data_IF_596219032414
#
_entry.id   IF_596219032414
#
_cell.length_a   1.000
_cell.length_b   1.000
_cell.length_c   1.000
_cell.angle_alpha   90.00
_cell.angle_beta   90.00
_cell.angle_gamma   90.00
#
_symmetry.space_group_name_H-M   'P 1'
#
loop_
_entity.id
_entity.type
_entity.pdbx_description
1 polymer ?
#
# COMPACT_ATOMS: atom_id res chain seq x y z
N UNK A 1 3.79 16.10 -17.72
CA UNK A 1 3.72 14.88 -18.70
C UNK A 1 2.71 14.13 -18.47
N UNK A 2 2.40 13.27 -19.65
CA UNK A 2 1.18 12.47 -19.53
C UNK A 2 1.24 11.41 -18.48
N UNK A 3 0.67 10.71 -17.64
CA UNK A 3 0.79 9.18 -16.71
C UNK A 3 0.52 8.25 -17.45
N UNK A 4 1.78 7.45 -17.88
CA UNK A 4 1.61 6.57 -18.42
C UNK A 4 0.34 5.21 -18.13
N UNK A 5 0.24 4.25 -18.96
CA UNK A 5 -1.02 3.46 -18.43
C UNK A 5 -0.41 2.36 -18.37
N UNK A 6 0.80 1.76 -18.15
CA UNK A 6 1.64 0.79 -18.51
C UNK A 6 3.03 0.80 -16.67
N UNK A 7 3.02 1.82 -16.38
CA UNK A 7 3.85 2.03 -15.19
C UNK A 7 2.74 2.01 -13.86
N UNK A 8 3.74 1.50 -12.91
CA UNK A 8 2.53 1.28 -11.40
C UNK A 8 2.79 2.20 -10.36
N UNK A 9 4.32 3.32 -10.81
CA UNK A 9 4.65 4.47 -9.97
C UNK A 9 4.48 5.86 -11.18
N UNK A 10 3.78 6.80 -10.56
CA UNK A 10 3.98 8.24 -10.91
C UNK A 10 4.68 9.01 -10.16
N UNK A 11 5.45 9.97 -10.89
CA UNK A 11 6.09 11.11 -10.34
C UNK A 11 5.15 12.39 -9.78
N UNK A 12 5.44 13.05 -8.84
CA UNK A 12 5.04 14.00 -8.19
C UNK A 12 4.76 15.49 -9.02
N UNK A 13 5.39 15.81 -10.01
CA UNK A 13 5.30 16.33 -11.30
C UNK A 13 4.23 15.89 -12.00
N UNK A 14 4.06 14.66 -12.11
CA UNK A 14 3.37 14.34 -13.17
C UNK A 14 2.32 14.47 -12.64
N UNK A 15 1.69 14.35 -11.06
CA UNK A 15 0.49 14.26 -10.84
C UNK A 15 -0.13 15.67 -10.35
N UNK A 16 1.17 16.69 -10.46
CA UNK A 16 0.89 18.09 -10.15
C UNK A 16 0.39 18.80 -11.52
N UNK A 17 0.54 18.23 -12.53
CA UNK A 17 0.86 18.49 -13.89
C UNK A 17 -0.08 18.39 -14.43
N UNK A 18 -1.47 17.04 -13.56
CA UNK A 18 -2.28 16.77 -13.91
C UNK A 18 -3.83 16.53 -13.07
N UNK A 19 -3.22 17.59 -11.81
CA UNK A 19 -4.31 17.85 -11.14
C UNK A 19 -5.91 18.24 -11.91
N UNK A 20 -6.99 18.34 -11.54
CA UNK A 20 -8.56 18.55 -12.02
C UNK A 20 -8.76 17.99 -12.85
N UNK A 21 -7.82 16.49 -13.51
CA UNK A 21 -8.86 15.90 -14.44
C UNK A 21 -9.67 14.81 -14.05
N UNK A 22 -10.90 14.29 -14.89
CA UNK A 22 -12.21 14.25 -15.09
C UNK A 22 -11.96 12.23 -14.59
N UNK A 23 -10.79 11.95 -15.39
CA UNK A 23 -10.74 10.71 -15.48
C UNK A 23 -9.91 10.27 -14.26
N UNK A 24 -9.08 10.74 -13.69
CA UNK A 24 -8.47 10.90 -12.62
C UNK A 24 -9.01 10.93 -11.47
N UNK A 25 -8.54 9.74 -10.40
CA UNK A 25 -8.71 10.26 -8.64
C UNK A 25 -7.36 10.03 -8.27
N UNK A 26 -7.49 11.20 -7.20
CA UNK A 26 -6.39 11.15 -6.36
C UNK A 26 -6.86 10.95 -5.05
N UNK A 27 -6.25 9.68 -4.23
CA UNK A 27 -6.48 9.68 -2.43
C UNK A 27 -5.23 9.31 -1.84
N UNK A 28 -5.56 10.05 -0.70
CA UNK A 28 -4.97 10.16 0.64
C UNK A 28 -5.22 8.56 1.36
N UNK A 29 -3.85 7.95 1.56
CA UNK A 29 -4.28 7.00 2.81
C UNK A 29 -3.28 7.10 3.22
N UNK A 30 -3.47 6.98 4.45
CA UNK A 30 -2.37 7.14 5.85
C UNK A 30 -2.43 6.50 7.08
N UNK A 31 -1.50 6.02 7.50
CA UNK A 31 -1.94 5.54 8.99
C UNK A 31 -2.94 6.60 10.12
N UNK A 32 -2.17 7.63 10.04
CA UNK A 32 -2.60 8.83 10.67
C UNK A 32 -3.83 9.58 9.58
N UNK A 33 -5.06 9.23 10.49
CA UNK A 33 -6.12 9.62 9.29
C UNK A 33 -6.78 10.83 9.32
N UNK A 34 -6.10 11.78 10.23
CA UNK A 34 -6.57 12.91 10.52
C UNK A 34 -5.50 14.11 9.73
N UNK A 35 -4.59 13.04 9.04
CA UNK A 35 -3.26 13.75 8.13
C UNK A 35 -4.00 14.77 6.58
N UNK A 36 -5.22 14.02 6.34
CA UNK A 36 -5.78 14.18 5.34
C UNK A 36 -6.47 15.87 5.63
N UNK A 37 -6.80 16.15 6.51
CA UNK A 37 -7.75 17.39 7.18
C UNK A 37 -6.86 18.33 7.35
N UNK A 38 -5.69 18.09 8.06
CA UNK A 38 -4.60 19.01 7.79
C UNK A 38 -3.99 19.61 6.99
N UNK A 39 -4.05 19.14 5.81
CA UNK A 39 -3.84 19.32 4.67
C UNK A 39 -3.55 18.01 3.91
N UNK A 40 -3.87 18.11 2.77
CA UNK A 40 -4.07 17.68 1.19
C UNK A 40 -3.49 18.04 -0.12
N UNK A 41 -3.21 17.44 -0.89
CA UNK A 41 -3.21 17.46 -2.76
C UNK A 41 -4.62 18.15 -2.93
N UNK A 42 -4.92 19.15 -3.87
CA UNK A 42 -5.82 19.65 -4.32
C UNK A 42 -6.78 18.22 -4.90
N UNK A 43 -7.76 18.40 -5.09
CA UNK A 43 -8.62 17.25 -5.58
C UNK A 43 -9.02 16.24 -5.11
N UNK A 44 -7.49 15.95 -4.17
CA UNK A 44 -7.65 14.53 -3.40
C UNK A 44 -8.79 14.08 -2.55
N UNK A 45 -9.23 12.61 -2.23
CA UNK A 45 -10.04 12.34 -1.24
C UNK A 45 -9.17 11.30 -0.36
N UNK A 46 -9.67 11.76 1.03
CA UNK A 46 -9.35 11.05 2.00
C UNK A 46 -9.99 9.35 2.07
N UNK A 47 -9.22 8.66 2.40
CA UNK A 47 -10.08 7.01 2.64
C UNK A 47 -9.20 6.76 4.07
N UNK A 48 -9.97 6.21 4.82
CA UNK A 48 -10.08 5.76 6.16
C UNK A 48 -9.05 4.51 6.06
N UNK A 49 -8.13 3.76 6.37
CA UNK A 49 -7.66 2.79 6.42
C UNK A 49 -8.50 1.88 7.59
N UNK A 50 -8.67 2.43 8.00
CA UNK A 50 -9.76 1.47 9.47
C UNK A 50 -11.76 1.36 9.25
N UNK A 51 -12.02 2.73 8.53
CA UNK A 51 -13.34 2.49 8.51
C UNK A 51 -14.10 1.91 6.59
N UNK A 52 -13.00 2.95 6.42
CA UNK A 52 -13.26 2.20 4.89
C UNK A 52 -12.58 1.17 4.28
N UNK A 53 -11.70 0.18 4.97
CA UNK A 53 -11.25 -0.86 4.22
C UNK A 53 -10.99 -2.04 5.15
N UNK A 54 -11.19 -1.62 6.57
CA UNK A 54 -11.30 -2.89 7.09
C UNK A 54 -12.72 -3.70 7.37
N UNK A 55 -13.39 -4.54 8.04
CA UNK A 55 -14.66 -5.26 8.30
C UNK A 55 -14.88 -4.69 9.42
N UNK A 56 -16.02 -4.22 9.99
CA UNK A 56 -15.70 -3.83 11.68
C UNK A 56 -16.20 -4.62 12.76
N UNK A 57 -16.92 -5.87 12.29
CA UNK A 57 -16.38 -6.84 13.61
C UNK A 57 -15.38 -7.93 13.32
N UNK A 58 -15.03 -8.53 12.50
CA UNK A 58 -14.18 -9.36 11.89
C UNK A 58 -12.84 -8.79 11.80
N UNK A 59 -11.55 -9.39 12.23
CA UNK A 59 -10.61 -9.53 11.65
C UNK A 59 -10.09 -10.01 9.83
N UNK A 60 -10.82 -9.19 8.83
CA UNK A 60 -10.90 -9.34 7.85
C UNK A 60 -10.83 -7.57 6.86
N UNK A 61 -10.59 -7.51 5.99
CA UNK A 61 -11.07 -6.77 5.36
C UNK A 61 -12.70 -6.37 4.51
N UNK A 62 -12.90 -5.45 3.66
CA UNK A 62 -14.32 -5.26 3.65
C UNK A 62 -14.60 -6.13 1.69
N UNK A 63 -15.58 -6.61 1.62
CA UNK A 63 -15.66 -7.49 1.09
C UNK A 63 -15.81 -6.85 -0.43
N UNK A 64 -15.96 -7.57 -1.51
CA UNK A 64 -16.22 -7.49 -3.12
C UNK A 64 -17.32 -5.89 -3.12
N UNK A 65 -18.37 -6.18 -2.24
CA UNK A 65 -19.51 -5.22 -2.40
C UNK A 65 -19.27 -3.90 -1.98
N UNK A 66 -19.13 -3.95 -0.65
CA UNK A 66 -18.49 -3.45 0.17
C UNK A 66 -17.46 -1.99 -0.92
N UNK A 67 -16.51 -2.87 -1.44
CA UNK A 67 -15.34 -2.37 -2.29
C UNK A 67 -16.06 -1.68 -3.23
N UNK A 68 -17.00 -1.97 -3.98
CA UNK A 68 -17.81 -1.23 -5.04
C UNK A 68 -18.32 0.00 -4.93
N UNK A 69 -18.66 -0.34 -3.46
CA UNK A 69 -19.58 0.73 -2.85
C UNK A 69 -18.78 1.97 -2.38
N UNK A 70 -17.46 1.45 -1.68
CA UNK A 70 -16.99 2.35 -1.48
C UNK A 70 -16.27 3.26 -2.73
N UNK A 71 -15.90 2.89 -4.16
CA UNK A 71 -15.24 3.02 -5.51
C UNK A 71 -16.73 4.29 -5.96
N UNK A 72 -17.90 3.46 -5.36
CA UNK A 72 -19.25 4.70 -6.43
C UNK A 72 -19.04 5.79 -5.58
N UNK A 73 -18.53 5.34 -3.79
CA UNK A 73 -18.67 6.87 -3.56
C UNK A 73 -17.55 7.62 -3.31
N UNK A 74 -16.29 7.46 -3.79
CA UNK A 74 -14.96 7.98 -4.70
C UNK A 74 -15.63 8.63 -6.00
N UNK A 75 -16.63 8.46 -6.69
CA UNK A 75 -16.65 8.94 -7.86
C UNK A 75 -15.61 8.06 -8.79
N UNK A 76 -15.68 6.70 -8.53
CA UNK A 76 -14.62 5.76 -9.32
C UNK A 76 -15.47 4.89 -9.84
N UNK A 77 -15.04 4.98 -11.71
CA UNK A 77 -15.50 3.81 -12.65
C UNK A 77 -14.48 3.08 -12.37
N UNK A 78 -14.82 1.60 -13.26
CA UNK A 78 -13.94 0.90 -13.68
C UNK A 78 -12.54 0.90 -14.72
N UNK A 79 -12.92 1.88 -15.06
CA UNK A 79 -11.63 2.89 -16.09
C UNK A 79 -11.24 4.13 -15.45
N UNK A 80 -11.23 4.55 -14.30
CA UNK A 80 -10.70 5.92 -13.45
C UNK A 80 -9.43 5.46 -13.25
N UNK A 81 -8.77 6.51 -13.76
CA UNK A 81 -7.42 6.30 -13.06
C UNK A 81 -6.69 6.52 -11.73
N UNK A 82 -6.89 5.89 -10.86
CA UNK A 82 -6.42 5.68 -9.80
C UNK A 82 -5.21 6.47 -9.10
N UNK A 83 -4.81 7.01 -8.19
CA UNK A 83 -3.47 7.50 -8.05
C UNK A 83 -3.38 7.53 -6.19
N UNK A 84 -2.83 6.99 -5.30
CA UNK A 84 -2.76 6.47 -4.56
C UNK A 84 -1.59 6.97 -3.73
N UNK A 85 -1.56 7.90 -2.63
CA UNK A 85 -0.24 8.55 -1.77
C UNK A 85 -0.77 8.61 -0.39
N UNK A 86 0.44 8.67 0.54
CA UNK A 86 0.42 8.78 1.86
C UNK A 86 1.35 9.51 2.62
N UNK A 87 1.58 9.51 3.95
CA UNK A 87 2.81 9.87 4.74
C UNK A 87 3.26 8.19 4.98
N UNK A 88 4.33 8.44 5.85
CA UNK A 88 5.06 7.74 5.99
C UNK A 88 6.03 6.28 4.79
N UNK A 89 6.33 6.84 3.75
CA UNK A 89 6.82 6.73 2.39
C UNK A 89 5.87 5.60 2.08
N UNK A 90 4.48 5.96 1.69
CA UNK A 90 3.62 5.45 1.51
C UNK A 90 2.67 3.86 1.56
N UNK A 91 3.31 3.68 2.97
CA UNK A 91 3.16 2.64 3.88
C UNK A 91 1.13 2.09 3.58
N UNK A 92 0.39 2.92 3.62
CA UNK A 92 -1.40 2.83 3.89
C UNK A 92 -1.52 3.00 2.37
N UNK A 93 -0.80 3.68 1.47
CA UNK A 93 -1.19 3.83 -0.04
C UNK A 93 -0.54 2.61 -0.38
N UNK A 94 0.28 2.21 -0.24
CA UNK A 94 0.56 0.83 -0.57
C UNK A 94 -0.29 -0.39 -0.39
N UNK A 95 -0.59 -0.62 1.02
CA UNK A 95 -1.67 -1.54 1.11
C UNK A 95 -3.70 -0.92 0.37
N UNK A 96 -3.65 0.05 0.38
CA UNK A 96 -4.53 0.44 -0.57
C UNK A 96 -4.30 0.03 -1.91
N UNK A 97 -3.33 0.29 -2.43
CA UNK A 97 -3.06 -0.60 -3.70
C UNK A 97 -3.15 -1.79 -4.42
N UNK A 98 -2.59 -2.55 -3.05
CA UNK A 98 -3.13 -3.84 -2.92
C UNK A 98 -4.43 -4.35 -2.70
N UNK A 99 -5.46 -3.46 -2.30
CA UNK A 99 -6.50 -3.73 -2.24
C UNK A 99 -7.08 -3.60 -3.80
N UNK A 100 -6.95 -2.50 -4.34
CA UNK A 100 -6.98 -2.44 -6.00
C UNK A 100 -6.52 -3.42 -6.77
N UNK A 101 -5.33 -4.02 -6.62
CA UNK A 101 -5.02 -5.20 -7.42
C UNK A 101 -5.80 -6.30 -7.02
N UNK A 102 -5.76 -6.69 -5.69
CA UNK A 102 -6.42 -7.67 -5.27
C UNK A 102 -8.46 -7.66 -5.34
N UNK A 103 -9.15 -6.30 -5.46
CA UNK A 103 -10.41 -6.54 -6.31
C UNK A 103 -10.31 -6.47 -8.02
N UNK A 104 -9.18 -6.51 -8.61
CA UNK A 104 -8.81 -6.28 -9.89
C UNK A 104 -9.20 -4.88 -10.52
N UNK A 105 -8.36 -3.68 -10.08
CA UNK A 105 -8.89 -2.43 -10.62
C UNK A 105 -7.56 -2.13 -10.93
N UNK A 106 -7.59 -2.14 -12.87
CA UNK A 106 -6.23 -1.97 -13.87
C UNK A 106 -5.62 -0.95 -13.13
N UNK A 107 -6.39 -0.02 -13.76
CA UNK A 107 -5.76 1.49 -13.64
C UNK A 107 -4.95 2.56 -12.08
N UNK A 108 -4.27 1.44 -11.67
CA UNK A 108 -4.17 1.84 -10.25
C UNK A 108 -2.55 2.08 -10.09
N UNK A 109 -2.22 3.57 -9.55
CA UNK A 109 -0.67 3.85 -9.53
C UNK A 109 -0.34 4.41 -7.95
N UNK A 110 1.11 4.22 -7.61
CA UNK A 110 1.64 4.76 -6.36
C UNK A 110 2.03 6.10 -6.77
N UNK A 111 1.95 7.19 -6.53
CA UNK A 111 2.78 8.30 -6.02
C UNK A 111 3.60 8.07 -5.71
N UNK A 112 5.40 8.26 -6.26
CA UNK A 112 6.51 8.06 -5.77
C UNK A 112 6.75 9.05 -5.28
N UNK A 113 7.82 8.58 -3.88
CA UNK A 113 7.69 9.33 -2.85
C UNK A 113 6.74 9.47 -1.64
N UNK A 114 5.66 9.83 -2.19
CA UNK A 114 4.00 9.84 -1.37
C UNK A 114 3.96 11.45 -1.01
N UNK A 115 3.43 11.83 -0.08
CA UNK A 115 2.90 13.04 0.91
C UNK A 115 4.58 13.29 1.06
N UNK A 116 5.55 12.59 1.62
CA UNK A 116 6.73 13.13 2.39
C UNK A 116 7.38 13.80 0.81
N UNK A 117 7.74 13.60 -0.52
CA UNK A 117 8.12 13.80 -1.04
C UNK A 117 7.12 15.42 -1.73
N UNK A 118 6.15 15.38 -1.69
CA UNK A 118 5.25 16.08 -2.34
C UNK A 118 5.99 17.49 -1.42
N UNK A 119 5.53 17.31 0.01
CA UNK A 119 6.05 18.30 0.82
C UNK A 119 7.68 18.87 0.77
N UNK A 120 8.56 17.89 0.70
CA UNK A 120 10.10 17.90 0.71
C UNK A 120 9.93 19.53 -0.53
N UNK A 121 9.23 18.64 -1.73
CA UNK A 121 9.22 19.85 -2.94
C UNK A 121 8.74 21.20 -2.64
N UNK A 122 7.62 21.76 -1.70
CA UNK A 122 6.99 22.24 -1.35
C UNK A 122 5.67 22.85 -2.13
N UNK A 123 5.49 21.54 -2.91
CA UNK A 123 3.73 21.59 -3.27
C UNK A 123 3.15 22.19 -2.62
N UNK A 124 1.65 22.78 -3.08
CA UNK A 124 0.48 23.62 -2.56
C UNK A 124 -0.03 22.38 -1.87
N UNK A 125 -0.92 22.46 -0.20
CA UNK A 125 -1.53 21.80 -0.07
C UNK A 125 -2.81 22.59 0.20
N UNK A 126 -4.17 22.21 0.53
CA UNK A 126 -5.25 22.94 0.50
C UNK A 126 -6.18 22.22 1.98
N UNK A 127 -7.41 22.63 2.43
CA UNK A 127 -7.65 22.05 3.51
C UNK A 127 -9.25 21.88 3.02
N UNK A 128 -9.43 22.35 1.90
CA UNK A 128 -10.87 22.57 0.74
C UNK A 128 -11.11 21.21 0.38
N UNK A 129 -12.12 20.41 1.35
CA UNK A 129 -12.88 19.32 0.69
C UNK A 129 -12.55 18.82 -0.73
N UNK A 130 -12.37 18.26 -1.55
CA UNK A 130 -12.57 17.69 -2.74
C UNK A 130 -14.23 17.31 -2.53
N UNK A 131 -15.09 17.56 -3.49
CA UNK A 131 -16.08 16.98 -3.76
C UNK A 131 -16.37 16.69 -4.95
N UNK A 132 -16.64 15.03 -5.67
CA UNK A 132 -16.90 14.24 -6.08
C UNK A 132 -17.90 14.00 -6.95
N UNK A 133 -18.71 13.65 -7.92
CA UNK A 133 -20.11 12.97 -8.08
C UNK A 133 -19.97 11.94 -7.60
N UNK A 134 -20.80 10.56 -6.76
CA UNK A 134 -20.81 9.37 -6.73
C UNK A 134 -20.99 9.05 -8.25
N UNK A 135 -20.45 7.91 -8.78
CA UNK A 135 -20.47 6.97 -9.74
C UNK A 135 -21.68 5.72 -9.00
N UNK A 136 -21.74 4.99 -10.34
CA UNK A 136 -22.78 3.63 -10.01
C UNK A 136 -22.04 2.52 -11.00
N UNK A 137 -22.34 1.22 -10.50
CA UNK A 137 -21.99 0.00 -11.50
C UNK A 137 -20.33 -0.34 -11.12
N UNK A 138 -19.80 0.70 -10.29
CA UNK A 138 -18.51 0.01 -9.78
C UNK A 138 -18.83 -1.73 -9.74
N UNK A 139 -17.97 -2.69 -10.79
CA UNK A 139 -17.82 -3.89 -10.33
C UNK A 139 -16.39 -4.65 -10.17
N UNK A 140 -16.06 -5.68 -8.52
CA UNK A 140 -14.95 -6.12 -8.57
C UNK A 140 -14.58 -7.37 -9.46
N UNK A 141 -13.32 -7.11 -9.81
CA UNK A 141 -12.81 -8.66 -10.54
C UNK A 141 -13.11 -9.74 -9.64
N UNK A 142 -12.39 -10.97 -10.03
CA UNK A 142 -12.72 -12.11 -9.20
C UNK A 142 -11.40 -11.78 -8.26
N UNK A 143 -11.63 -11.80 -6.68
CA UNK A 143 -10.52 -11.71 -5.50
C UNK A 143 -9.08 -12.38 -5.83
N UNK A 144 -7.90 -12.09 -6.50
CA UNK A 144 -6.66 -12.29 -6.36
C UNK A 144 -6.24 -13.28 -5.29
N UNK A 145 -6.95 -14.21 -4.58
CA UNK A 145 -5.78 -14.97 -3.82
C UNK A 145 -4.46 -15.38 -4.49
N UNK A 146 -4.04 -15.41 -5.42
CA UNK A 146 -2.44 -15.51 -5.55
C UNK A 146 -1.73 -14.54 -4.72
N UNK A 147 -2.34 -13.08 -4.27
CA UNK A 147 -1.39 -12.14 -4.01
C UNK A 147 -1.85 -12.37 -2.31
N UNK A 148 -2.61 -13.28 -2.24
CA UNK A 148 -3.03 -13.53 -0.51
C UNK A 148 -2.95 -14.65 0.17
N UNK A 149 -1.38 -14.35 0.86
CA UNK A 149 -1.42 -15.62 1.46
C UNK A 149 -2.45 -15.89 3.03
N UNK A 150 -2.89 -17.04 3.43
CA UNK A 150 -3.44 -17.13 4.67
C UNK A 150 -2.66 -17.92 5.73
N UNK A 151 -2.55 -18.41 6.88
CA UNK A 151 -2.39 -18.89 8.19
C UNK A 151 -1.98 -20.16 7.65
N UNK A 152 -2.82 -21.19 7.31
CA UNK A 152 -2.84 -22.85 7.14
C UNK A 152 -2.06 -22.65 5.56
N UNK A 153 -2.12 -22.29 5.01
CA UNK A 153 -1.13 -22.18 3.50
C UNK A 153 0.18 -22.16 3.75
N UNK A 154 0.41 -20.95 4.89
CA UNK A 154 1.66 -20.56 5.60
C UNK A 154 2.50 -21.73 6.22
N UNK A 155 2.03 -22.60 7.05
CA UNK A 155 1.75 -23.68 7.93
C UNK A 155 2.00 -24.63 7.13
N UNK A 156 0.90 -24.99 6.25
CA UNK A 156 0.99 -26.28 5.65
C UNK A 156 2.16 -26.50 4.73
N UNK A 157 2.27 -25.43 3.72
CA UNK A 157 3.17 -25.62 2.06
C UNK A 157 4.48 -24.94 2.25
N UNK A 158 4.55 -23.70 2.97
CA UNK A 158 5.36 -22.97 2.89
C UNK A 158 6.68 -22.87 3.97
N UNK A 159 6.16 -23.08 4.92
CA UNK A 159 7.80 -23.75 5.97
C UNK A 159 8.09 -24.84 5.70
N UNK A 160 9.03 -24.78 5.81
CA UNK A 160 10.26 -25.76 5.07
C UNK A 160 10.56 -26.19 3.60
N UNK A 161 9.71 -25.25 3.04
CA UNK A 161 9.91 -26.02 1.36
C UNK A 161 10.57 -24.68 1.02
N UNK A 162 11.86 -25.04 0.38
CA UNK A 162 12.95 -24.36 -0.30
C UNK A 162 12.14 -23.20 -1.80
N UNK A 163 11.38 -23.70 -2.62
CA UNK A 163 10.26 -23.42 -3.22
C UNK A 163 9.72 -21.89 -3.14
N UNK A 164 10.38 -21.46 -1.46
CA UNK A 164 9.51 -20.58 -1.04
C UNK A 164 10.24 -19.12 -0.38
N UNK A 165 10.14 -18.17 -0.81
CA UNK A 165 10.77 -17.22 -0.02
C UNK A 165 10.38 -16.71 1.23
N UNK A 166 10.03 -16.30 2.36
CA UNK A 166 10.16 -15.38 3.35
C UNK A 166 10.34 -14.33 3.88
N UNK A 167 9.89 -13.12 3.38
CA UNK A 167 10.17 -12.13 3.39
C UNK A 167 9.86 -11.40 5.11
N UNK A 168 10.30 -11.27 6.27
CA UNK A 168 9.59 -10.76 7.05
C UNK A 168 10.37 -8.83 7.23
N UNK A 169 9.50 -8.02 7.05
CA UNK A 169 9.55 -6.77 6.96
C UNK A 169 9.53 -5.64 8.58
N UNK A 170 9.57 -6.24 9.33
CA UNK A 170 9.73 -5.78 10.86
C UNK A 170 10.74 -5.09 11.24
N UNK A 171 10.94 -4.61 12.24
CA UNK A 171 12.47 -4.64 12.74
C UNK A 171 13.53 -5.43 12.84
N UNK A 172 14.77 -5.56 13.13
CA UNK A 172 15.42 -6.54 13.28
C UNK A 172 15.09 -6.82 14.81
N UNK A 173 14.62 -6.26 15.67
CA UNK A 173 14.89 -6.43 17.30
C UNK A 173 13.48 -7.23 17.21
N UNK A 174 12.33 -7.15 16.27
CA UNK A 174 11.09 -8.02 16.42
C UNK A 174 11.04 -9.34 16.06
N UNK A 175 11.96 -8.98 14.59
CA UNK A 175 12.39 -10.57 14.01
C UNK A 175 13.46 -11.47 15.03
N UNK A 176 13.99 -10.97 15.75
CA UNK A 176 14.67 -11.23 16.86
C UNK A 176 14.18 -11.87 17.71
N UNK A 177 12.80 -11.68 17.97
CA UNK A 177 12.03 -11.38 19.19
C UNK A 177 12.64 -11.02 20.52
N UNK A 178 13.58 -9.92 20.24
CA UNK A 178 13.66 -8.74 21.30
C UNK A 178 12.39 -8.07 21.91
N UNK A 179 11.33 -7.81 20.68
CA UNK A 179 10.39 -6.80 21.11
C UNK A 179 9.24 -7.81 20.63
N UNK A 180 7.93 -7.89 21.17
CA UNK A 180 6.89 -8.24 20.51
C UNK A 180 6.05 -7.51 19.58
N UNK A 181 6.18 -6.21 19.32
CA UNK A 181 5.54 -5.46 18.42
C UNK A 181 6.65 -3.96 18.73
N UNK A 182 6.31 -2.73 18.25
CA UNK A 182 6.62 -1.54 17.98
C UNK A 182 5.97 -0.91 19.20
N UNK A 183 6.95 0.17 20.29
CA UNK A 183 6.16 0.08 21.45
C UNK A 183 5.00 0.57 21.38
N UNK A 184 4.81 1.82 20.00
CA UNK A 184 3.86 2.86 19.78
C UNK A 184 2.59 2.01 19.39
N UNK A 185 2.75 0.66 19.06
CA UNK A 185 0.84 0.54 18.42
C UNK A 185 1.24 -0.82 19.25
N UNK A 186 0.63 -0.78 20.65
CA UNK A 186 0.02 -1.83 21.56
C UNK A 186 -0.82 -2.94 20.67
N UNK A 187 -1.94 -2.48 19.47
CA UNK A 187 -3.07 -3.42 19.02
C UNK A 187 -2.05 -4.04 18.51
N UNK A 188 -0.88 -4.07 17.97
CA UNK A 188 -0.47 -5.22 17.12
C UNK A 188 0.33 -6.07 17.95
N UNK A 189 0.03 -6.30 19.28
CA UNK A 189 0.98 -7.29 20.33
C UNK A 189 0.58 -9.09 19.79
N UNK A 190 1.95 -9.63 19.68
CA UNK A 190 2.00 -11.51 19.39
C UNK A 190 2.08 -11.97 20.83
N UNK A 191 1.24 -13.19 20.96
CA UNK A 191 1.86 -13.71 22.10
C UNK A 191 2.81 -14.32 22.05
N UNK A 192 4.03 -14.51 21.05
CA UNK A 192 4.95 -15.20 21.56
C UNK A 192 6.18 -14.20 20.66
N UNK A 193 7.41 -14.13 20.62
CA UNK A 193 8.40 -13.09 20.09
C UNK A 193 9.25 -13.81 18.84
N UNK A 194 9.79 -13.55 18.01
CA UNK A 194 10.55 -13.91 16.84
C UNK A 194 9.84 -13.95 15.99
N UNK A 195 10.10 -14.82 14.60
CA UNK A 195 9.82 -14.96 12.89
C UNK A 195 9.30 -16.34 12.92
N UNK A 196 8.85 -16.79 11.45
CA UNK A 196 8.73 -17.51 10.94
C UNK A 196 9.60 -18.42 10.62
N UNK A 197 9.89 -19.75 10.85
CA UNK A 197 11.50 -20.21 10.66
C UNK A 197 11.58 -20.34 9.00
N UNK A 198 12.94 -19.91 8.66
CA UNK A 198 13.05 -19.81 7.61
C UNK A 198 13.33 -18.15 6.62
N UNK A 199 12.43 -17.35 7.59
CA UNK A 199 12.51 -16.03 6.76
C UNK A 199 13.40 -15.06 6.99
N UNK A 200 13.59 -14.16 5.57
CA UNK A 200 14.82 -13.46 5.72
C UNK A 200 14.45 -11.70 6.20
N UNK A 201 14.80 -11.29 6.73
CA UNK A 201 14.32 -10.08 7.32
C UNK A 201 15.22 -8.88 6.68
N UNK A 202 14.37 -8.35 6.00
CA UNK A 202 14.23 -7.29 5.15
C UNK A 202 13.38 -6.08 5.75
N UNK A 203 13.69 -5.30 6.41
CA UNK A 203 13.34 -3.81 6.83
C UNK A 203 12.42 -3.13 5.88
N UNK A 204 11.45 -3.05 5.59
CA UNK A 204 10.63 -2.26 4.46
C UNK A 204 11.40 -0.84 4.73
N UNK A 205 11.35 -0.22 5.64
CA UNK A 205 12.04 1.27 5.05
C UNK A 205 13.38 1.03 4.21
N UNK A 206 14.02 -0.40 3.84
CA UNK A 206 15.44 -0.62 3.73
C UNK A 206 15.29 -0.77 1.60
N UNK A 207 13.92 -0.72 1.03
CA UNK A 207 13.21 -0.54 -0.06
C UNK A 207 12.73 1.05 -0.75
N UNK A 208 13.29 2.20 0.29
CA UNK A 208 13.17 3.26 -0.26
C UNK A 208 14.64 4.49 0.03
N UNK A 209 14.47 5.46 -0.46
CA UNK A 209 15.22 6.48 -0.28
C UNK A 209 15.44 7.09 1.36
N UNK A 210 15.73 7.17 2.12
CA UNK A 210 15.15 8.06 3.47
C UNK A 210 14.74 9.34 3.69
N UNK A 211 15.72 9.94 2.66
CA UNK A 211 15.47 11.28 2.68
C UNK A 211 14.16 11.69 1.54
N UNK A 212 13.73 11.06 0.54
CA UNK A 212 12.15 11.43 -0.44
C UNK A 212 11.53 10.80 0.02
N UNK A 213 11.34 9.22 0.87
CA UNK A 213 10.79 8.47 0.60
C UNK A 213 10.38 7.33 -0.96
N UNK A 214 11.11 8.01 -1.84
CA UNK A 214 10.90 7.49 -3.17
C UNK A 214 11.47 6.26 -3.05
N UNK A 215 11.16 5.20 -4.31
CA UNK A 215 11.51 3.56 -4.11
C UNK A 215 13.00 4.00 -4.35
N UNK A 216 13.82 2.81 -4.29
CA UNK A 216 15.26 2.29 -5.01
C UNK A 216 15.17 2.71 -6.25
N UNK A 217 16.14 2.57 -6.99
CA UNK A 217 16.21 2.29 -8.66
C UNK A 217 16.25 0.45 -8.35
N UNK A 218 16.01 -0.02 -9.41
CA UNK A 218 15.54 -1.48 -9.85
C UNK A 218 16.92 -2.29 -9.28
N UNK A 219 17.93 -1.70 -9.60
CA UNK A 219 19.07 -2.52 -9.25
C UNK A 219 19.52 -2.65 -8.18
N UNK A 220 19.27 -1.71 -7.73
CA UNK A 220 19.33 -1.47 -6.08
C UNK A 220 18.69 -2.60 -4.89
N UNK A 221 17.15 -2.31 -5.67
CA UNK A 221 15.90 -3.42 -5.19
C UNK A 221 16.56 -5.10 -5.40
N UNK A 222 16.60 -4.90 -6.37
CA UNK A 222 17.03 -6.51 -6.56
C UNK A 222 18.61 -6.81 -6.19
N UNK A 223 19.34 -6.01 -5.64
CA UNK A 223 20.38 -6.08 -4.87
C UNK A 223 20.19 -6.29 -3.15
N UNK A 224 19.05 -5.88 -3.14
CA UNK A 224 19.09 -5.78 -1.62
C UNK A 224 17.49 -7.27 -1.46
N UNK A 225 16.96 -7.82 -2.10
CA UNK A 225 16.59 -8.96 -2.17
C UNK A 225 17.27 -9.99 -2.39
N UNK A 226 17.60 -10.05 -3.68
CA UNK A 226 18.93 -11.21 -4.12
C UNK A 226 20.42 -11.18 -3.23
N UNK A 227 20.87 -10.74 -2.21
CA UNK A 227 21.24 -10.82 -1.69
C UNK A 227 21.34 -11.20 -0.02
N UNK A 228 20.10 -11.40 -0.13
CA UNK A 228 19.05 -12.27 1.09
C UNK A 228 18.64 -13.40 0.33
N UNK A 229 18.77 -13.82 -0.82
CA UNK A 229 18.54 -15.55 -1.16
C UNK A 229 16.79 -15.08 -1.77
N UNK A 230 16.34 -14.02 -1.43
CA UNK A 230 15.30 -14.15 -2.25
C UNK A 230 15.00 -13.81 -3.65
N UNK A 231 14.66 -14.52 -4.41
CA UNK A 231 15.28 -14.28 -5.69
C UNK A 231 14.26 -15.00 -7.25
N UNK A 232 14.18 -14.57 -8.03
CA UNK A 232 12.57 -14.58 -9.16
C UNK A 232 12.16 -16.00 -9.18
N UNK A 233 12.53 -17.29 -8.75
CA UNK A 233 12.66 -18.47 -9.30
C UNK A 233 12.09 -19.23 -7.80
N UNK A 234 11.70 -18.35 -6.69
CA UNK A 234 10.95 -18.58 -5.50
C UNK A 234 9.66 -18.17 -5.79
N UNK A 235 8.68 -18.31 -5.18
CA UNK A 235 6.91 -17.83 -4.89
C UNK A 235 7.66 -17.18 -3.44
N UNK A 236 7.28 -15.82 -3.49
CA UNK A 236 7.32 -14.60 -2.09
C UNK A 236 6.73 -14.53 -1.34
N UNK A 237 6.28 -14.53 -0.35
CA UNK A 237 5.41 -14.05 0.75
C UNK A 237 6.25 -13.10 1.48
N UNK A 238 5.37 -11.72 1.80
CA UNK A 238 6.03 -10.83 2.69
C UNK A 238 5.09 -10.89 3.88
N UNK A 239 5.55 -10.74 5.03
CA UNK A 239 4.74 -10.40 6.26
C UNK A 239 4.99 -9.05 6.65
N UNK A 240 4.36 -8.99 8.15
CA UNK A 240 4.81 -7.91 8.73
C UNK A 240 4.03 -8.16 10.27
#
# INVERSE_FOLDING_TARGET
MAISTNEVLVDTDSVAGNLGRKDMRLLDVDEDTEAYGRGHIEGALGVHWKNDLQDPLRRDFIGPVAFAELMNRLGITNDTLVILYGGNNNWFAAYAYWYFKYYGHGSVRLMDGGRKKWDLEKRPLTQEAAHVAPTSGYTTGVPADDIRAKRKMVEDEVVGHSRFGLVDVRSPEEYRGELLAPPHLPQEQAQKPGHIPGAKNIPWAKAVNPQTGAFLAVADLKALYEGQGITPEREVIAYC
#
